data_IF_264106030882
#
_entry.id   IF_264106030882
#
_cell.length_a   1.000
_cell.length_b   1.000
_cell.length_c   1.000
_cell.angle_alpha   90.00
_cell.angle_beta   90.00
_cell.angle_gamma   90.00
#
_symmetry.space_group_name_H-M   'P 1'
#
loop_
_entity.id
_entity.type
_entity.pdbx_description
1 polymer ?
#
# COMPACT_ATOMS: atom_id res chain seq x y z
N UNK A 1 -24.72 24.36 -21.33
CA UNK A 1 -23.81 24.56 -22.54
C UNK A 1 -22.88 23.38 -22.45
N UNK A 2 -22.74 22.72 -23.68
CA UNK A 2 -21.33 22.16 -24.08
C UNK A 2 -21.58 20.33 -23.39
N UNK A 3 -22.16 20.12 -24.53
CA UNK A 3 -22.21 18.33 -24.12
C UNK A 3 -20.18 18.06 -24.42
N UNK A 4 -19.94 18.38 -23.48
CA UNK A 4 -18.38 17.42 -23.53
C UNK A 4 -18.32 16.05 -24.47
N UNK A 5 -17.81 16.04 -26.05
CA UNK A 5 -17.60 14.89 -26.27
C UNK A 5 -16.61 14.37 -26.03
N UNK A 6 -16.41 13.45 -24.96
CA UNK A 6 -15.11 12.74 -24.59
C UNK A 6 -14.70 11.16 -25.74
N UNK A 7 -13.75 11.74 -26.64
CA UNK A 7 -13.07 11.17 -27.58
C UNK A 7 -13.21 9.70 -27.31
N UNK A 8 -13.51 8.64 -27.88
CA UNK A 8 -13.35 7.44 -27.76
C UNK A 8 -11.90 7.16 -27.82
N UNK A 9 -11.20 6.97 -27.03
CA UNK A 9 -9.95 6.53 -26.80
C UNK A 9 -9.65 4.75 -26.82
N UNK A 10 -8.70 4.18 -27.41
CA UNK A 10 -8.37 3.31 -27.63
C UNK A 10 -8.35 2.52 -26.34
N UNK A 11 -8.60 1.89 -25.73
CA UNK A 11 -7.74 1.05 -24.55
C UNK A 11 -5.95 1.35 -24.56
N UNK A 12 -5.47 1.63 -23.47
CA UNK A 12 -3.85 1.36 -23.40
C UNK A 12 -3.34 0.01 -23.19
N UNK A 13 -2.44 0.11 -23.55
CA UNK A 13 -1.84 -1.31 -23.59
C UNK A 13 -1.04 -1.80 -21.74
N UNK A 14 -1.44 -0.55 -21.08
CA UNK A 14 -0.76 -0.34 -19.63
C UNK A 14 -2.25 0.45 -18.88
N UNK A 15 -3.27 -0.25 -18.32
CA UNK A 15 -4.17 0.56 -17.28
C UNK A 15 -3.32 0.48 -15.91
N UNK A 16 -3.94 1.30 -15.38
CA UNK A 16 -4.03 1.16 -13.85
C UNK A 16 -5.58 1.68 -13.53
N UNK A 17 -6.17 0.86 -12.40
CA UNK A 17 -7.69 0.57 -11.75
C UNK A 17 -7.63 1.38 -10.31
N UNK A 18 -8.19 2.13 -10.40
CA UNK A 18 -8.09 2.49 -8.51
C UNK A 18 -9.58 3.32 -8.20
N UNK A 19 -9.62 3.69 -6.59
CA UNK A 19 -10.84 4.13 -6.23
C UNK A 19 -10.77 5.74 -5.87
N UNK A 20 -11.64 6.86 -6.25
CA UNK A 20 -11.52 8.23 -5.39
C UNK A 20 -11.98 7.98 -4.66
N UNK A 21 -12.24 8.19 -3.17
CA UNK A 21 -12.91 8.49 -2.52
C UNK A 21 -13.70 10.15 -2.51
N UNK A 22 -14.64 10.43 -3.25
CA UNK A 22 -15.56 12.23 -3.19
C UNK A 22 -17.05 11.95 -2.88
N UNK A 23 -17.67 11.96 -2.07
CA UNK A 23 -19.03 12.07 -1.47
C UNK A 23 -19.34 13.05 -1.99
N UNK A 24 -18.76 14.08 -2.40
CA UNK A 24 -19.84 15.23 -3.50
C UNK A 24 -20.00 15.25 -4.77
N UNK A 25 -18.85 13.92 -5.20
CA UNK A 25 -18.74 14.05 -6.81
C UNK A 25 -19.76 12.77 -7.17
N UNK A 26 -20.30 11.99 -6.25
CA UNK A 26 -21.09 10.89 -6.63
C UNK A 26 -22.17 11.03 -6.53
N UNK A 27 -22.72 10.99 -8.39
CA UNK A 27 -24.29 11.06 -8.68
C UNK A 27 -25.06 10.49 -8.00
N UNK A 28 -24.66 9.00 -7.40
CA UNK A 28 -25.70 7.91 -6.72
C UNK A 28 -25.28 7.26 -5.37
N UNK A 29 -24.69 8.19 -4.50
CA UNK A 29 -24.59 7.89 -3.34
C UNK A 29 -23.70 7.03 -3.07
N UNK A 30 -22.78 7.01 -4.06
CA UNK A 30 -21.42 5.81 -4.24
C UNK A 30 -20.18 6.56 -3.45
N UNK A 31 -19.63 6.58 -2.59
CA UNK A 31 -18.43 7.51 -1.72
C UNK A 31 -17.66 7.20 -2.67
N UNK A 32 -17.61 6.23 -3.66
CA UNK A 32 -16.42 6.24 -4.57
C UNK A 32 -16.41 5.98 -6.12
N UNK A 33 -15.59 6.57 -6.76
CA UNK A 33 -15.62 6.86 -8.38
C UNK A 33 -14.29 5.99 -8.46
N UNK A 34 -14.19 5.30 -9.45
CA UNK A 34 -13.18 4.44 -10.27
C UNK A 34 -12.42 5.01 -11.17
N UNK A 35 -11.40 5.45 -11.15
CA UNK A 35 -10.26 6.06 -11.92
C UNK A 35 -9.49 4.84 -12.59
N UNK A 36 -9.87 5.23 -14.45
CA UNK A 36 -8.92 4.50 -14.86
C UNK A 36 -7.61 5.36 -15.24
N UNK A 37 -6.73 5.03 -15.74
CA UNK A 37 -5.31 5.82 -15.94
C UNK A 37 -4.89 4.78 -17.04
N UNK A 38 -4.00 5.51 -17.86
CA UNK A 38 -2.78 4.92 -18.83
C UNK A 38 -1.41 4.91 -18.42
N UNK A 39 -1.25 4.01 -17.98
CA UNK A 39 0.03 4.26 -16.83
C UNK A 39 1.25 4.93 -18.04
N UNK A 40 1.43 4.04 -19.41
CA UNK A 40 2.46 4.81 -20.32
C UNK A 40 2.09 6.11 -20.39
N UNK A 41 1.47 6.39 -20.99
CA UNK A 41 1.45 8.13 -20.78
C UNK A 41 0.99 8.70 -19.31
N UNK A 42 0.87 8.54 -18.18
CA UNK A 42 0.81 9.10 -17.14
C UNK A 42 -0.09 10.00 -16.89
N UNK A 43 -1.70 9.86 -17.92
CA UNK A 43 -2.55 10.41 -17.86
C UNK A 43 -3.91 9.81 -17.42
N UNK A 44 -4.83 10.52 -17.10
CA UNK A 44 -6.00 10.17 -16.57
C UNK A 44 -6.76 9.63 -18.34
N UNK A 45 -7.27 8.37 -17.78
CA UNK A 45 -8.10 7.90 -19.27
C UNK A 45 -9.61 8.12 -19.27
N UNK A 46 -9.94 7.75 -18.15
CA UNK A 46 -11.46 7.86 -17.75
C UNK A 46 -11.72 7.88 -16.50
N UNK A 47 -12.72 8.04 -15.93
CA UNK A 47 -13.77 8.40 -14.48
C UNK A 47 -14.99 7.97 -14.47
N UNK A 48 -15.45 6.69 -14.10
CA UNK A 48 -16.15 6.27 -13.74
C UNK A 48 -17.25 6.44 -12.23
N UNK A 49 -18.23 6.79 -12.54
CA UNK A 49 -19.15 7.05 -11.92
C UNK A 49 -19.64 5.63 -10.51
N UNK A 50 -18.83 4.51 -10.47
CA UNK A 50 -19.03 3.29 -9.59
C UNK A 50 -17.85 2.51 -10.56
N UNK A 51 -17.11 2.16 -8.90
CA UNK A 51 -16.14 1.10 -9.06
C UNK A 51 -16.83 -0.72 -8.54
N UNK A 52 -18.33 -0.59 -8.70
CA UNK A 52 -18.69 -1.92 -8.81
C UNK A 52 -18.81 -2.88 -9.73
N UNK A 53 -18.27 -4.45 -9.22
CA UNK A 53 -18.23 -5.43 -10.70
C UNK A 53 -18.76 -4.96 -11.45
N UNK A 54 -20.21 -5.28 -11.28
CA UNK A 54 -21.24 -4.64 -12.61
C UNK A 54 -21.18 -4.12 -13.20
N UNK A 55 -20.56 -2.54 -13.15
CA UNK A 55 -20.51 -1.14 -13.64
C UNK A 55 -18.93 -1.42 -14.66
N UNK A 56 -18.15 -1.63 -13.89
CA UNK A 56 -16.77 -1.97 -14.49
C UNK A 56 -17.03 -3.25 -15.79
N UNK A 57 -17.69 -4.35 -15.67
CA UNK A 57 -17.92 -5.32 -16.58
C UNK A 57 -18.75 -4.70 -17.77
N UNK A 58 -19.76 -3.50 -17.56
CA UNK A 58 -20.24 -3.30 -18.66
C UNK A 58 -19.53 -2.27 -18.99
N UNK A 59 -18.68 -1.35 -18.75
CA UNK A 59 -17.81 -0.70 -19.33
C UNK A 59 -16.65 -1.35 -20.06
N UNK A 60 -16.23 -2.43 -20.10
CA UNK A 60 -15.36 -3.16 -20.52
C UNK A 60 -15.78 -4.29 -21.31
N UNK A 61 -17.41 -3.96 -21.65
CA UNK A 61 -17.71 -4.91 -22.72
C UNK A 61 -18.41 -4.02 -23.55
N UNK A 62 -18.07 -2.58 -23.26
CA UNK A 62 -18.76 -1.61 -24.22
C UNK A 62 -17.15 -1.46 -25.14
N UNK A 63 -16.29 -1.87 -24.80
CA UNK A 63 -15.05 -2.05 -25.44
C UNK A 63 -14.69 -2.98 -26.59
N UNK A 64 -13.98 -3.14 -27.49
CA UNK A 64 -13.97 -3.87 -28.63
C UNK A 64 -13.38 -4.89 -28.38
N UNK A 65 -13.48 -6.23 -28.77
CA UNK A 65 -12.37 -7.35 -28.89
C UNK A 65 -11.18 -6.94 -28.81
N UNK A 66 -10.91 -5.90 -29.88
CA UNK A 66 -9.12 -5.88 -30.41
C UNK A 66 -8.68 -4.85 -28.80
N UNK A 67 -9.18 -3.58 -28.44
CA UNK A 67 -8.86 -3.07 -27.48
C UNK A 67 -8.75 -3.77 -26.26
N UNK A 68 -9.58 -4.59 -26.10
CA UNK A 68 -9.53 -5.56 -24.92
C UNK A 68 -8.02 -7.17 -24.75
N UNK A 69 -8.10 -7.23 -26.36
CA UNK A 69 -6.97 -7.85 -26.05
C UNK A 69 -5.60 -7.22 -26.52
N UNK A 70 -5.70 -5.94 -26.76
CA UNK A 70 -3.99 -4.96 -26.93
C UNK A 70 -4.06 -4.60 -25.47
N UNK A 71 -4.52 -4.68 -24.21
CA UNK A 71 -4.13 -4.43 -22.86
C UNK A 71 -3.14 -5.96 -22.45
N UNK A 72 -1.64 -5.50 -22.32
CA UNK A 72 -0.44 -6.34 -21.66
C UNK A 72 -0.60 -6.28 -20.13
N UNK A 73 -1.04 -5.05 -19.28
CA UNK A 73 -0.74 -4.89 -18.26
C UNK A 73 -2.03 -4.16 -17.23
N UNK A 74 -2.48 -4.80 -16.15
CA UNK A 74 -3.49 -3.98 -15.31
C UNK A 74 -3.05 -3.96 -14.38
N UNK A 75 -2.65 -2.44 -13.56
CA UNK A 75 -2.34 -2.85 -12.16
C UNK A 75 -3.71 -2.46 -11.21
N UNK A 76 -4.10 -3.02 -10.15
CA UNK A 76 -4.78 -2.55 -9.98
C UNK A 76 -4.71 -2.52 -7.89
N UNK A 77 -5.17 -1.88 -7.16
CA UNK A 77 -5.60 -2.03 -5.48
C UNK A 77 -5.41 -3.57 -5.13
N UNK A 78 -5.73 -4.11 -4.24
CA UNK A 78 -6.17 -5.27 -3.69
C UNK A 78 -7.53 -5.53 -3.24
N UNK A 79 -8.32 -5.08 -4.20
CA UNK A 79 -9.66 -5.24 -4.20
C UNK A 79 -10.19 -6.22 -5.12
N UNK A 80 -10.43 -7.89 -4.63
CA UNK A 80 -10.77 -8.62 -5.62
C UNK A 80 -11.86 -8.62 -6.65
N UNK A 81 -12.80 -7.71 -6.79
CA UNK A 81 -13.54 -7.36 -7.54
C UNK A 81 -12.80 -7.14 -9.35
N UNK A 82 -12.08 -5.68 -8.81
CA UNK A 82 -10.76 -5.50 -10.08
C UNK A 82 -10.10 -6.90 -10.88
N UNK A 83 -9.60 -7.39 -9.68
CA UNK A 83 -9.00 -8.81 -10.30
C UNK A 83 -9.98 -9.49 -11.29
N UNK A 84 -11.40 -9.87 -11.05
CA UNK A 84 -12.22 -10.85 -11.58
C UNK A 84 -12.49 -9.96 -12.74
N UNK A 85 -12.56 -8.56 -12.93
CA UNK A 85 -12.98 -7.81 -14.10
C UNK A 85 -11.78 -8.11 -15.28
N UNK A 86 -10.71 -8.17 -15.08
CA UNK A 86 -9.34 -7.70 -15.74
C UNK A 86 -9.30 -9.24 -16.09
N UNK A 87 -9.46 -10.07 -15.21
CA UNK A 87 -9.38 -11.25 -15.86
C UNK A 87 -9.97 -12.16 -16.78
N UNK A 88 -11.66 -11.20 -16.32
CA UNK A 88 -12.52 -11.53 -17.47
C UNK A 88 -12.72 -11.06 -18.74
N UNK A 89 -12.64 -9.52 -18.49
CA UNK A 89 -11.98 -8.84 -19.83
C UNK A 89 -10.87 -8.64 -20.52
N UNK A 90 -9.79 -8.98 -19.88
CA UNK A 90 -8.47 -8.29 -20.31
C UNK A 90 -8.03 -9.63 -20.39
N UNK A 91 -8.13 -10.52 -21.26
CA UNK A 91 -7.84 -11.79 -21.27
C UNK A 91 -5.73 -12.05 -21.59
N UNK A 92 -5.47 -11.53 -21.92
CA UNK A 92 -4.18 -10.88 -22.48
C UNK A 92 -3.28 -10.13 -21.15
N UNK A 93 -3.87 -9.61 -20.77
CA UNK A 93 -3.04 -8.76 -19.41
C UNK A 93 -2.69 -9.23 -18.25
N UNK A 94 -1.34 -8.97 -17.45
CA UNK A 94 -0.89 -9.77 -16.36
C UNK A 94 -1.40 -8.24 -15.19
N UNK A 95 -2.24 -9.18 -13.90
CA UNK A 95 -2.82 -8.46 -13.37
C UNK A 95 -1.64 -8.20 -12.27
N UNK A 96 -1.31 -6.79 -11.87
CA UNK A 96 -0.34 -6.39 -10.79
C UNK A 96 -1.01 -5.63 -9.67
N UNK A 97 -0.76 -5.80 -8.51
CA UNK A 97 -1.46 -5.06 -7.43
C UNK A 97 -0.43 -3.89 -7.42
N UNK A 98 -0.77 -2.81 -7.55
CA UNK A 98 0.25 -1.35 -7.17
C UNK A 98 0.89 -1.50 -5.99
N UNK A 99 2.09 -1.39 -5.44
CA UNK A 99 2.95 -1.54 -4.00
C UNK A 99 2.73 -0.51 -3.27
N UNK A 100 2.01 0.83 -3.62
CA UNK A 100 1.47 2.11 -2.39
C UNK A 100 0.97 0.92 -1.88
N UNK A 101 -0.11 0.52 -2.58
CA UNK A 101 -1.57 -0.31 -1.32
C UNK A 101 -0.51 -1.00 -0.53
N UNK A 102 0.33 -1.42 -1.23
CA UNK A 102 0.58 -2.97 0.04
C UNK A 102 1.19 -2.22 1.01
N UNK A 103 2.37 -0.70 0.67
CA UNK A 103 2.61 -0.18 1.53
C UNK A 103 2.01 0.41 2.82
N UNK A 104 1.14 0.67 2.21
CA UNK A 104 0.10 1.69 3.15
C UNK A 104 -0.52 0.41 4.11
N UNK A 105 -0.95 -0.78 3.53
CA UNK A 105 -1.60 -1.71 4.23
C UNK A 105 -0.56 -2.35 5.20
N UNK A 106 0.45 -2.22 5.24
CA UNK A 106 1.59 -2.96 5.96
C UNK A 106 2.26 -1.89 6.89
N UNK A 107 2.19 -0.52 6.49
CA UNK A 107 2.35 0.44 8.21
C UNK A 107 0.88 0.75 8.48
N UNK A 108 0.11 0.30 8.03
CA UNK A 108 -1.52 0.86 8.52
C UNK A 108 -1.42 -0.41 10.05
N UNK A 109 -0.93 -1.26 9.65
CA UNK A 109 -1.18 -2.58 10.40
C UNK A 109 -0.64 -3.14 11.32
N UNK A 110 0.91 -2.60 10.65
CA UNK A 110 2.26 -2.14 12.00
C UNK A 110 1.79 -1.41 12.76
N UNK A 111 1.27 -0.26 12.40
CA UNK A 111 0.81 1.24 13.49
C UNK A 111 -0.46 0.11 14.06
N UNK A 112 -1.41 -0.18 13.77
CA UNK A 112 -2.20 -1.23 14.57
C UNK A 112 -2.18 -2.04 15.36
N UNK A 113 -0.79 -3.01 15.21
CA UNK A 113 -0.58 -3.87 16.30
C UNK A 113 0.48 -3.19 17.22
N UNK A 114 1.07 -1.98 17.32
CA UNK A 114 1.94 -0.79 18.07
C UNK A 114 1.08 -0.44 18.92
N UNK A 115 -0.09 -0.01 18.59
CA UNK A 115 -1.31 0.86 19.43
C UNK A 115 -2.05 -0.29 20.34
N UNK A 116 -2.41 -1.68 19.77
CA UNK A 116 -2.53 -2.71 20.60
C UNK A 116 -1.56 -3.28 21.90
N UNK A 117 -0.69 -3.28 21.53
CA UNK A 117 0.63 -3.50 22.46
C UNK A 117 0.72 -2.82 23.46
N UNK A 118 0.40 -1.05 23.22
CA UNK A 118 0.68 -0.09 23.59
C UNK A 118 -0.58 0.15 24.91
N UNK A 119 -1.57 -0.21 24.18
CA UNK A 119 -3.11 -0.45 25.51
C UNK A 119 -3.01 -1.55 26.49
N UNK A 120 -2.29 -2.37 25.94
CA UNK A 120 -2.33 -3.40 26.93
C UNK A 120 -1.04 -3.24 27.92
N UNK A 121 -0.29 -2.62 27.71
CA UNK A 121 1.08 -2.05 28.87
C UNK A 121 0.19 -0.75 30.01
N UNK A 122 0.37 -1.15 31.01
CA UNK A 122 0.12 -0.21 32.03
C UNK A 122 0.28 0.94 31.52
N UNK A 123 -0.51 2.19 32.39
CA UNK A 123 -0.69 3.24 32.19
C UNK A 123 0.89 3.85 33.04
N UNK A 124 1.79 4.14 32.03
CA UNK A 124 3.08 5.27 32.34
C UNK A 124 4.01 3.83 32.29
N UNK A 125 3.49 2.59 32.11
CA UNK A 125 5.18 1.67 32.16
C UNK A 125 5.86 2.02 31.29
N UNK A 126 7.12 1.64 31.48
CA UNK A 126 8.13 1.61 30.81
C UNK A 126 8.17 1.28 29.48
N UNK A 127 7.27 0.19 28.85
CA UNK A 127 6.63 -0.13 27.80
C UNK A 127 6.07 0.22 27.25
N UNK A 128 4.67 1.23 28.18
CA UNK A 128 4.00 2.51 27.13
C UNK A 128 4.82 3.31 26.95
N UNK A 129 5.51 4.05 27.82
CA UNK A 129 6.32 5.03 27.86
C UNK A 129 7.51 4.89 25.86
N UNK A 130 7.98 3.83 26.10
CA UNK A 130 8.41 3.33 24.58
C UNK A 130 7.77 3.34 23.12
N UNK A 131 6.47 3.00 23.59
CA UNK A 131 5.34 2.69 22.26
C UNK A 131 4.63 4.02 22.26
N UNK A 132 4.43 4.64 23.28
CA UNK A 132 3.83 6.05 23.43
C UNK A 132 4.81 7.19 22.72
N UNK A 133 6.27 7.52 22.96
CA UNK A 133 6.63 8.62 23.27
C UNK A 133 7.53 8.61 21.85
N UNK A 134 8.57 6.99 21.90
CA UNK A 134 9.41 6.83 20.78
C UNK A 134 8.67 6.16 19.38
N UNK A 135 7.63 6.01 18.81
CA UNK A 135 7.12 5.35 17.71
C UNK A 135 6.94 6.14 16.69
N UNK A 136 7.74 7.35 16.83
CA UNK A 136 8.60 8.01 15.43
C UNK A 136 9.46 7.31 14.59
N UNK A 137 10.34 6.88 15.66
CA UNK A 137 11.51 5.74 15.48
C UNK A 137 10.88 4.50 14.72
N UNK A 138 9.56 4.00 14.41
CA UNK A 138 9.48 2.69 13.79
C UNK A 138 8.81 3.43 12.44
N UNK A 139 8.55 4.68 12.39
CA UNK A 139 7.92 4.74 11.04
C UNK A 139 8.84 5.80 10.20
N UNK A 140 9.72 7.00 10.73
CA UNK A 140 10.07 8.01 9.81
C UNK A 140 10.98 6.96 9.49
N UNK A 141 11.79 7.89 8.13
CA UNK A 141 12.76 7.56 7.11
C UNK A 141 13.84 8.12 7.50
N UNK A 142 15.07 7.74 7.07
CA UNK A 142 16.56 8.31 7.43
C UNK A 142 16.72 9.32 8.84
N UNK A 143 16.39 8.71 9.78
CA UNK A 143 16.64 8.65 11.11
C UNK A 143 18.27 8.68 11.32
N UNK A 144 19.17 9.29 11.49
CA UNK A 144 20.64 8.92 12.36
C UNK A 144 20.36 8.12 13.51
N UNK A 145 19.93 6.70 13.82
CA UNK A 145 20.09 5.78 14.71
C UNK A 145 21.27 6.33 15.64
N UNK A 146 22.63 6.69 15.41
CA UNK A 146 23.37 6.77 15.67
C UNK A 146 24.02 7.86 16.74
N UNK A 147 22.96 8.48 16.82
CA UNK A 147 23.26 10.12 17.15
C UNK A 147 23.99 10.45 18.94
N UNK A 148 24.58 11.13 18.63
CA UNK A 148 24.78 11.56 20.22
C UNK A 148 23.94 10.65 21.45
N UNK A 149 24.36 10.15 22.92
CA UNK A 149 23.45 9.34 23.38
C UNK A 149 23.37 11.03 23.94
N UNK A 150 21.91 10.77 25.05
CA UNK A 150 21.41 11.74 25.91
C UNK A 150 20.62 11.34 27.15
N UNK A 151 20.84 11.75 28.46
CA UNK A 151 20.39 11.03 29.22
C UNK A 151 18.87 11.32 29.36
N UNK A 152 18.52 9.91 29.43
CA UNK A 152 17.20 9.61 29.10
C UNK A 152 16.33 9.00 30.58
N UNK A 153 15.75 10.75 31.43
CA UNK A 153 15.43 10.37 33.29
C UNK A 153 14.37 9.07 33.42
N UNK A 154 13.96 8.72 32.25
CA UNK A 154 13.12 7.55 32.46
C UNK A 154 13.99 6.55 32.90
N UNK A 155 14.57 5.67 32.29
CA UNK A 155 15.65 4.93 32.13
C UNK A 155 17.09 5.22 32.94
N UNK A 156 16.91 6.28 33.60
CA UNK A 156 18.03 6.93 34.35
C UNK A 156 19.58 6.62 33.81
N UNK A 157 19.51 6.47 32.63
CA UNK A 157 20.83 6.38 31.76
C UNK A 157 21.38 7.01 30.15
N UNK A 158 22.32 7.20 29.55
CA UNK A 158 22.47 7.79 28.43
C UNK A 158 22.37 7.18 27.48
N UNK A 159 21.27 7.32 26.40
CA UNK A 159 20.83 6.76 25.51
C UNK A 159 20.46 7.35 23.77
N UNK A 160 21.01 6.73 22.85
CA UNK A 160 20.75 6.93 21.68
C UNK A 160 19.72 6.60 20.99
N UNK A 161 19.02 6.87 20.18
CA UNK A 161 18.20 6.18 19.39
C UNK A 161 18.06 4.76 18.70
N UNK A 162 19.29 4.29 18.19
CA UNK A 162 19.36 3.36 18.00
C UNK A 162 18.98 2.11 19.59
N UNK A 163 19.57 2.81 20.81
CA UNK A 163 19.80 2.32 22.14
C UNK A 163 17.78 2.22 22.29
N UNK A 164 17.09 3.10 22.33
CA UNK A 164 16.00 3.20 22.50
C UNK A 164 14.69 2.34 21.16
N UNK A 165 15.35 2.14 20.22
CA UNK A 165 14.65 1.38 18.61
C UNK A 165 15.24 -0.43 19.43
N UNK A 166 16.29 -0.52 19.88
CA UNK A 166 16.46 -2.16 20.31
C UNK A 166 15.73 -2.28 22.03
N UNK A 167 15.16 -1.48 22.38
CA UNK A 167 14.41 -1.49 23.53
C UNK A 167 13.29 -1.10 23.64
N UNK A 168 12.54 -0.87 22.46
CA UNK A 168 11.18 -0.96 21.94
C UNK A 168 11.17 -2.88 21.14
N UNK A 169 12.15 -3.16 20.88
CA UNK A 169 12.05 -4.52 20.32
C UNK A 169 12.76 -5.75 20.96
N UNK A 170 13.07 -5.63 21.65
CA UNK A 170 13.68 -6.04 22.80
C UNK A 170 12.22 -6.71 24.29
N UNK A 171 11.65 -5.53 24.45
CA UNK A 171 10.32 -5.11 25.42
C UNK A 171 9.33 -5.97 23.94
N UNK A 172 9.18 -5.73 22.90
CA UNK A 172 7.74 -6.23 22.21
C UNK A 172 8.38 -6.90 21.16
N UNK A 173 8.74 -8.29 21.38
CA UNK A 173 9.11 -9.25 20.31
C UNK A 173 8.83 -9.53 18.63
N UNK A 174 7.27 -9.38 18.93
CA UNK A 174 6.40 -9.41 17.71
C UNK A 174 6.21 -8.58 17.13
N UNK A 175 6.75 -7.10 17.73
CA UNK A 175 6.44 -5.95 17.44
C UNK A 175 8.17 -5.42 16.46
N UNK A 176 8.86 -6.12 16.87
CA UNK A 176 10.25 -5.86 16.21
C UNK A 176 10.64 -6.83 14.78
N UNK A 177 9.59 -8.30 14.92
CA UNK A 177 9.73 -8.91 13.83
C UNK A 177 9.26 -8.18 12.93
N UNK A 178 7.75 -7.87 12.97
CA UNK A 178 6.62 -6.93 12.23
C UNK A 178 7.54 -5.89 11.66
N UNK A 179 8.38 -4.54 12.17
CA UNK A 179 9.65 -3.79 11.64
C UNK A 179 10.34 -3.82 10.85
N UNK A 180 10.77 -5.45 11.17
CA UNK A 180 11.60 -5.93 10.19
C UNK A 180 11.27 -6.01 9.00
N UNK A 181 10.14 -6.92 8.81
CA UNK A 181 9.67 -7.32 7.87
C UNK A 181 8.65 -6.02 7.01
N UNK A 182 7.94 -5.41 7.05
CA UNK A 182 7.64 -4.01 7.22
C UNK A 182 9.06 -3.43 6.01
N UNK A 183 10.29 -2.87 6.88
CA UNK A 183 10.93 -2.15 6.54
C UNK A 183 12.18 -3.40 5.31
N UNK A 184 11.89 -4.66 5.04
CA UNK A 184 12.29 -5.39 4.36
C UNK A 184 11.68 -5.16 3.21
N UNK A 185 10.60 -5.63 2.83
CA UNK A 185 9.49 -4.83 2.43
C UNK A 185 9.30 -3.96 1.54
N UNK A 186 9.27 -2.37 2.29
CA UNK A 186 9.53 -1.58 1.88
C UNK A 186 11.29 -1.13 1.12
N UNK A 187 12.38 -1.64 1.86
CA UNK A 187 13.45 -1.52 1.12
C UNK A 187 13.81 -2.18 -0.89
N UNK A 188 12.46 -3.62 -0.57
CA UNK A 188 12.58 -3.84 -1.46
C UNK A 188 11.72 -3.18 -2.94
N UNK A 189 10.87 -2.77 -2.62
CA UNK A 189 10.03 -2.37 -3.42
C UNK A 189 10.76 -0.91 -3.86
N UNK A 190 11.75 -0.21 -2.97
CA UNK A 190 12.42 1.07 -3.30
C UNK A 190 13.51 0.90 -4.17
N UNK A 191 14.30 -0.57 -3.91
CA UNK A 191 15.50 -0.40 -4.69
C UNK A 191 16.23 -2.12 -5.59
N UNK A 192 14.79 -3.11 -5.42
CA UNK A 192 14.98 -4.15 -6.12
C UNK A 192 14.73 -3.79 -7.92
N UNK A 193 15.92 -4.17 -8.59
CA UNK A 193 15.49 -4.28 -9.97
C UNK A 193 14.18 -5.42 -10.08
N UNK A 194 14.01 -5.46 -11.18
CA UNK A 194 12.69 -6.43 -11.76
C UNK A 194 13.40 -8.02 -11.42
N UNK A 195 14.57 -8.23 -11.61
CA UNK A 195 15.27 -9.54 -11.63
C UNK A 195 15.25 -9.53 -9.89
N UNK A 196 16.04 -8.84 -9.38
CA UNK A 196 15.95 -8.98 -7.63
C UNK A 196 14.75 -9.26 -7.42
N UNK A 197 13.51 -8.43 -7.81
CA UNK A 197 12.79 -9.24 -7.24
C UNK A 197 11.69 -9.97 -7.43
N UNK A 198 11.85 -10.66 -8.25
CA UNK A 198 11.32 -12.37 -8.74
C UNK A 198 12.16 -13.60 -7.92
N UNK A 199 13.66 -12.65 -7.85
CA UNK A 199 14.37 -13.75 -6.35
C UNK A 199 13.73 -13.54 -5.29
N UNK A 200 13.53 -12.66 -4.75
CA UNK A 200 13.32 -11.85 -3.51
C UNK A 200 11.94 -11.72 -2.94
N UNK A 201 10.96 -12.54 -4.30
CA UNK A 201 9.67 -12.42 -3.78
C UNK A 201 9.05 -13.36 -3.00
N UNK A 202 9.84 -14.72 -3.25
CA UNK A 202 9.73 -15.91 -2.64
C UNK A 202 9.97 -15.69 -1.23
N UNK A 203 10.77 -15.21 -1.23
CA UNK A 203 11.44 -15.29 0.86
C UNK A 203 10.43 -14.15 1.11
N UNK A 204 10.29 -12.79 0.86
CA UNK A 204 9.27 -12.15 1.08
C UNK A 204 7.96 -12.97 1.43
N UNK A 205 7.05 -13.93 0.74
CA UNK A 205 5.96 -14.67 0.71
C UNK A 205 6.46 -15.76 1.81
N UNK A 206 7.81 -16.32 1.87
CA UNK A 206 8.30 -17.60 3.27
C UNK A 206 7.94 -16.56 4.30
N UNK A 207 8.97 -15.22 4.72
CA UNK A 207 8.46 -14.42 5.84
C UNK A 207 8.16 -14.16 6.53
N UNK A 208 6.78 -13.76 5.81
CA UNK A 208 5.33 -13.33 5.82
C UNK A 208 4.65 -14.79 6.29
N UNK A 209 4.73 -15.75 6.46
CA UNK A 209 3.80 -17.21 6.31
C UNK A 209 4.13 -17.72 7.64
N UNK A 210 6.00 -17.23 7.70
CA UNK A 210 6.63 -18.01 8.97
C UNK A 210 7.15 -17.42 10.18
N UNK A 211 5.82 -16.01 10.28
CA UNK A 211 6.12 -14.86 11.21
C UNK A 211 4.93 -15.18 11.96
#
# INVERSE_FOLDING_TARGET
>A
DSYVVVPNLPLPESVGIDELHSPSLSRKNASYLCVIVDNEKRCLYDILDSRSKDYLSKFFVSKTREERHNVKYVTIDMWEPYRDVAQSFLPNAIVAVDPFHVIEHLCRDFENLRISLMKQCPYDSNGYYLLKKWNWLLNKDGIDLDNAKAYNHRFQTALNRRDLLMMIKDTFPILGEAYELKEYYRRLNKTATYEEAVEKYDDVVRLFNNS
#
